data_IF_225758328699
#
_entry.id   IF_225758328699
#
_cell.length_a   1.000
_cell.length_b   1.000
_cell.length_c   1.000
_cell.angle_alpha   90.00
_cell.angle_beta   90.00
_cell.angle_gamma   90.00
#
_symmetry.space_group_name_H-M   'P 1'
#
loop_
_entity.id
_entity.type
_entity.pdbx_description
1 polymer ?
#
# COMPACT_ATOMS: atom_id res chain seq x y z
N UNK A 1 19.83 7.03 1.01
CA UNK A 1 18.28 7.93 1.21
C UNK A 1 17.38 6.64 1.14
N UNK A 2 16.31 7.49 1.91
CA UNK A 2 15.26 6.87 2.39
C UNK A 2 14.14 7.96 1.95
N UNK A 3 14.06 8.03 0.66
CA UNK A 3 12.48 8.71 -0.29
C UNK A 3 11.33 8.08 0.33
N UNK A 4 10.61 8.43 1.61
CA UNK A 4 9.01 8.35 1.99
C UNK A 4 8.61 9.37 1.69
N UNK A 5 7.27 9.04 0.37
CA UNK A 5 6.49 9.30 0.07
C UNK A 5 5.10 9.16 0.56
N UNK A 6 4.23 10.47 1.00
CA UNK A 6 2.87 10.13 1.39
C UNK A 6 1.91 10.12 0.53
N UNK A 7 0.96 9.64 0.17
CA UNK A 7 -0.05 10.27 -0.96
C UNK A 7 -1.31 10.11 -0.29
N UNK A 8 -2.10 11.23 -0.22
CA UNK A 8 -3.88 10.73 0.68
C UNK A 8 -4.48 10.82 -0.62
N UNK A 9 -5.84 9.82 -0.38
CA UNK A 9 -6.24 9.35 -1.70
C UNK A 9 -8.13 10.21 -1.10
N UNK A 10 -8.30 9.56 -0.27
CA UNK A 10 -9.88 9.80 0.01
C UNK A 10 -10.85 9.53 -0.66
N UNK A 11 -10.78 8.17 -1.30
CA UNK A 11 -11.79 7.92 -2.48
C UNK A 11 -12.31 6.56 -2.13
N UNK A 12 -13.46 6.36 -2.05
CA UNK A 12 -14.48 5.74 -2.41
C UNK A 12 -14.36 4.50 -3.66
N UNK A 13 -13.78 3.22 -3.52
CA UNK A 13 -13.17 2.80 -4.42
C UNK A 13 -14.91 1.37 -4.84
N UNK A 14 -15.53 2.08 -5.50
CA UNK A 14 -17.14 0.98 -5.65
C UNK A 14 -16.87 -0.52 -6.33
N UNK A 15 -15.91 -0.86 -6.91
CA UNK A 15 -15.55 -1.98 -7.26
C UNK A 15 -14.97 -2.88 -6.39
N UNK A 16 -14.19 -2.47 -4.97
CA UNK A 16 -14.13 -3.19 -3.97
C UNK A 16 -14.21 -3.11 -2.55
N UNK A 17 -15.69 -2.27 -2.55
CA UNK A 17 -16.73 -1.12 -1.64
C UNK A 17 -15.80 -0.78 -0.38
N UNK A 18 -14.18 -0.09 -0.65
CA UNK A 18 -13.44 0.26 0.52
C UNK A 18 -13.52 1.59 -0.07
N UNK A 19 -13.29 2.43 1.59
CA UNK A 19 -12.36 3.86 1.24
C UNK A 19 -11.17 3.46 1.30
N UNK A 20 -9.72 4.11 0.19
CA UNK A 20 -9.05 4.51 0.36
C UNK A 20 -8.40 5.76 1.06
N UNK A 21 -7.69 5.49 1.98
CA UNK A 21 -7.55 6.94 2.93
C UNK A 21 -6.20 7.62 2.21
N UNK A 22 -5.24 6.90 2.42
CA UNK A 22 -3.72 6.99 2.15
C UNK A 22 -2.62 6.06 1.89
N UNK A 23 -1.45 6.22 1.11
CA UNK A 23 -0.40 5.26 0.77
C UNK A 23 0.46 5.51 0.53
N UNK A 24 1.53 5.06 1.32
CA UNK A 24 3.02 5.21 2.28
C UNK A 24 3.36 5.04 1.03
N UNK A 25 4.72 4.89 0.57
CA UNK A 25 5.64 4.39 -0.76
C UNK A 25 7.51 5.27 -0.14
N UNK A 26 7.92 4.09 -0.18
CA UNK A 26 9.65 4.37 0.10
C UNK A 26 10.18 4.01 -0.80
N UNK A 27 11.68 4.15 -0.73
CA UNK A 27 12.23 3.55 -1.52
C UNK A 27 13.85 3.41 -0.95
N UNK A 28 14.53 2.00 -0.98
CA UNK A 28 15.31 1.52 -0.19
C UNK A 28 16.39 1.31 -1.15
N UNK A 29 17.63 1.72 -1.24
CA UNK A 29 18.72 2.16 -2.23
C UNK A 29 18.83 2.67 -3.30
N UNK A 30 19.11 2.43 -4.60
CA UNK A 30 19.49 2.66 -5.81
C UNK A 30 17.95 1.80 -6.97
N UNK A 31 16.82 2.34 -7.17
CA UNK A 31 15.65 1.21 -7.66
C UNK A 31 15.99 1.55 -8.78
N UNK A 32 16.39 -0.04 -9.58
CA UNK A 32 16.92 -0.35 -10.99
C UNK A 32 18.54 -0.96 -11.30
N UNK A 33 19.01 -0.83 -10.11
CA UNK A 33 20.50 -1.11 -9.69
C UNK A 33 20.45 -2.73 -9.41
N UNK A 34 19.63 -3.68 -9.07
CA UNK A 34 19.62 -4.67 -8.67
C UNK A 34 19.67 -5.00 -6.73
N UNK A 35 19.88 -3.77 -6.36
CA UNK A 35 20.26 -3.92 -4.42
C UNK A 35 18.99 -2.89 -4.29
N UNK A 36 18.45 -1.97 -4.84
CA UNK A 36 17.58 -1.50 -4.27
C UNK A 36 15.97 -2.19 -4.15
N UNK A 37 15.13 -1.44 -3.71
CA UNK A 37 13.91 -1.70 -3.31
C UNK A 37 12.69 -0.96 -3.64
N UNK A 38 11.58 -0.51 -4.02
CA UNK A 38 10.57 0.63 -3.60
C UNK A 38 9.23 -0.98 -2.82
N UNK A 39 8.83 -0.30 -1.53
CA UNK A 39 7.61 -0.58 -1.39
C UNK A 39 6.63 0.48 -0.66
N UNK A 40 5.20 0.33 -1.07
CA UNK A 40 4.31 0.24 -0.97
C UNK A 40 3.18 0.06 0.19
N UNK A 41 2.90 0.87 1.52
CA UNK A 41 1.59 0.47 2.10
C UNK A 41 0.35 1.49 1.80
N UNK A 42 -0.70 0.81 1.31
CA UNK A 42 -1.73 1.63 0.92
C UNK A 42 -2.98 1.33 2.57
N UNK A 43 -3.45 2.17 2.99
CA UNK A 43 -4.47 1.85 3.92
C UNK A 43 -5.96 2.60 3.50
N UNK A 44 -7.18 1.81 3.81
CA UNK A 44 -8.56 1.70 3.69
C UNK A 44 -8.81 1.41 4.72
N UNK A 45 -10.35 1.75 4.60
CA UNK A 45 -11.26 1.00 5.04
C UNK A 45 -12.61 0.73 4.38
N UNK A 46 -13.11 -0.58 5.04
CA UNK A 46 -13.57 -1.74 4.58
C UNK A 46 -14.53 -2.37 5.78
N UNK A 47 -16.03 -1.77 5.57
CA UNK A 47 -16.96 -2.54 6.94
C UNK A 47 -16.92 -3.55 6.83
N UNK A 48 -15.77 -4.45 7.34
CA UNK A 48 -15.60 -5.87 7.81
C UNK A 48 -14.51 -5.71 9.28
N UNK A 49 -15.32 -6.76 9.99
CA UNK A 49 -14.24 -7.20 11.45
C UNK A 49 -13.00 -7.31 11.04
N UNK A 50 -12.99 -8.48 10.91
CA UNK A 50 -11.78 -9.54 9.80
C UNK A 50 -11.83 -9.95 8.58
N UNK A 51 -10.93 -9.77 8.21
CA UNK A 51 -10.78 -10.25 6.43
C UNK A 51 -9.18 -10.10 5.89
N UNK A 52 -9.21 -11.33 5.51
CA UNK A 52 -7.69 -11.53 4.83
C UNK A 52 -8.07 -11.59 2.97
N UNK A 53 -7.22 -11.37 1.98
CA UNK A 53 -7.73 -11.61 0.84
C UNK A 53 -6.28 -11.08 0.47
N UNK A 54 -5.95 -11.55 -0.89
CA UNK A 54 -4.41 -11.27 -1.72
C UNK A 54 -3.53 -10.31 -1.01
N UNK A 55 -3.27 -10.92 0.01
CA UNK A 55 -1.99 -9.61 1.05
C UNK A 55 -2.83 -8.84 1.56
N UNK A 56 -4.35 -8.64 1.90
CA UNK A 56 -4.24 -7.21 2.30
C UNK A 56 -5.23 -8.10 3.50
N UNK A 57 -5.05 -7.02 4.71
CA UNK A 57 -5.60 -7.53 6.13
C UNK A 57 -6.49 -6.76 6.25
N UNK A 58 -7.81 -7.11 6.88
CA UNK A 58 -9.02 -5.99 7.50
C UNK A 58 -8.99 -6.56 8.83
N UNK A 59 -8.44 -5.59 9.77
CA UNK A 59 -8.96 -5.69 11.53
C UNK A 59 -9.79 -4.31 11.49
N UNK A 60 -10.91 -4.85 12.39
CA UNK A 60 -12.09 -3.40 12.93
C UNK A 60 -11.84 -2.35 11.79
N UNK A 61 -12.30 -3.13 10.43
CA UNK A 61 -12.43 -1.66 9.49
C UNK A 61 -11.78 -1.69 8.91
N UNK A 62 -10.25 -1.42 9.11
CA UNK A 62 -9.10 -0.77 8.73
C UNK A 62 -7.81 -2.01 7.94
N UNK A 63 -8.40 -1.57 6.62
CA UNK A 63 -7.90 -2.61 5.41
C UNK A 63 -6.03 -1.72 5.09
N UNK A 64 -5.73 -2.61 5.49
CA UNK A 64 -4.05 -2.78 5.07
C UNK A 64 -3.44 -3.55 4.10
N UNK A 65 -2.73 -3.16 3.18
CA UNK A 65 -2.18 -3.87 1.71
C UNK A 65 -0.71 -3.20 1.91
N UNK A 66 -0.01 -4.17 1.97
CA UNK A 66 1.84 -4.05 1.71
C UNK A 66 2.05 -4.74 0.53
N UNK A 67 3.03 -4.07 -0.71
CA UNK A 67 3.37 -4.54 -1.66
C UNK A 67 4.43 -3.90 -1.75
N UNK A 68 5.74 -4.87 -2.45
CA UNK A 68 7.00 -4.15 -2.10
C UNK A 68 7.99 -4.99 -3.79
N UNK A 69 8.18 -4.47 -4.63
CA UNK A 69 9.20 -4.46 -5.40
C UNK A 69 10.50 -4.64 -5.81
N UNK A 70 11.50 -5.58 -6.09
CA UNK A 70 13.00 -5.33 -6.17
C UNK A 70 12.96 -4.85 -7.63
N UNK A 71 14.40 -3.80 -7.91
CA UNK A 71 14.69 -3.64 -9.15
C UNK A 71 13.38 -2.21 -9.99
N UNK A 72 12.27 -2.57 -9.53
CA UNK A 72 11.00 -1.76 -9.92
C UNK A 72 10.63 -0.47 -9.18
N UNK A 73 10.19 0.52 -10.31
CA UNK A 73 9.52 1.20 -9.12
C UNK A 73 8.14 1.09 -9.30
N UNK A 74 7.55 1.03 -8.07
CA UNK A 74 6.54 1.14 -7.29
C UNK A 74 5.11 0.02 -8.56
N UNK A 75 5.90 -1.17 -9.00
CA UNK A 75 4.83 -2.48 -9.11
C UNK A 75 3.85 -2.43 -7.86
#
# INVERSE_FOLDING_TARGET
MRNLRVKRVFRYDDSQKHVRLFRLMWERGTVGDGKGYSAKLAVGLLPKLFHYDDGRLTIFGLRIHYARSYGGIFA
#
